data_IF_240548334206
#
_entry.id   IF_240548334206
#
_cell.length_a   1.000
_cell.length_b   1.000
_cell.length_c   1.000
_cell.angle_alpha   90.00
_cell.angle_beta   90.00
_cell.angle_gamma   90.00
#
_symmetry.space_group_name_H-M   'P 1'
#
loop_
_entity.id
_entity.type
_entity.pdbx_description
1 polymer ?
#
# COMPACT_ATOMS: atom_id res chain seq x y z
N UNK A 1 -22.79 5.11 0.96
CA UNK A 1 -21.33 4.72 0.87
C UNK A 1 -21.34 4.61 -0.77
N UNK A 2 -20.02 5.31 -1.50
CA UNK A 2 -19.89 5.86 -2.53
C UNK A 2 -18.24 5.22 -2.96
N UNK A 3 -18.29 4.91 -3.94
CA UNK A 3 -16.83 4.89 -4.67
C UNK A 3 -16.24 6.28 -5.11
N UNK A 4 -15.24 6.86 -4.39
CA UNK A 4 -14.86 8.31 -5.09
C UNK A 4 -13.52 8.41 -5.73
N UNK A 5 -12.42 7.51 -5.46
CA UNK A 5 -11.33 7.60 -6.06
C UNK A 5 -10.36 5.91 -5.79
N UNK A 6 -9.96 5.58 -6.92
CA UNK A 6 -9.30 3.76 -7.05
C UNK A 6 -7.54 4.60 -7.86
N UNK A 7 -7.03 3.50 -7.50
CA UNK A 7 -6.00 3.74 -8.11
C UNK A 7 -5.47 2.13 -8.10
N UNK A 8 -4.16 2.04 -9.02
CA UNK A 8 -3.82 0.46 -9.36
C UNK A 8 -2.53 0.82 -9.50
N UNK A 9 -1.54 -0.54 -9.39
CA UNK A 9 0.09 -0.37 -9.71
C UNK A 9 0.32 -1.73 -9.63
N UNK A 10 1.29 -2.22 -10.91
CA UNK A 10 1.74 -3.02 -11.40
C UNK A 10 3.81 -3.12 -10.60
N UNK A 11 4.36 -3.92 -10.31
CA UNK A 11 5.71 -3.97 -9.88
C UNK A 11 6.26 -5.13 -10.07
N UNK A 12 7.25 -5.28 -10.67
CA UNK A 12 7.81 -6.35 -11.46
C UNK A 12 9.01 -6.73 -11.08
N UNK A 13 9.56 -8.09 -9.92
CA UNK A 13 10.00 -8.81 -8.52
C UNK A 13 11.45 -8.35 -8.63
N UNK A 14 11.86 -7.99 -10.11
CA UNK A 14 13.40 -8.03 -9.99
C UNK A 14 13.37 -6.08 -9.41
N UNK A 15 12.60 -5.50 -10.32
CA UNK A 15 13.06 -4.07 -9.24
C UNK A 15 13.07 -4.12 -7.56
N UNK A 16 12.06 -4.69 -6.85
CA UNK A 16 12.12 -4.61 -5.91
C UNK A 16 13.91 -5.58 -5.03
N UNK A 17 13.81 -6.87 -5.38
CA UNK A 17 15.25 -7.04 -5.85
C UNK A 17 16.02 -6.69 -5.43
N UNK A 18 16.55 -6.14 -6.97
CA UNK A 18 17.48 -4.92 -6.95
C UNK A 18 17.19 -3.87 -5.87
N UNK A 19 16.58 -3.12 -5.48
CA UNK A 19 16.37 -1.94 -4.28
C UNK A 19 17.16 -2.93 -3.23
N UNK A 20 16.48 -4.15 -2.77
CA UNK A 20 17.05 -4.40 -1.76
C UNK A 20 18.35 -4.65 -1.93
N UNK A 21 18.87 -5.77 -2.83
CA UNK A 21 20.49 -5.78 -3.20
C UNK A 21 21.17 -4.01 -2.23
N UNK A 22 21.03 -3.38 -3.48
CA UNK A 22 21.63 -1.72 -3.71
C UNK A 22 21.49 -1.18 -2.05
N UNK A 23 20.40 -1.29 -1.22
CA UNK A 23 20.18 -0.62 -0.51
C UNK A 23 19.69 -0.98 0.74
N UNK A 24 19.73 -2.33 0.85
CA UNK A 24 19.37 -3.12 1.88
C UNK A 24 18.54 -2.32 3.17
N UNK A 25 18.87 -2.42 4.38
CA UNK A 25 17.85 -2.11 5.46
C UNK A 25 16.91 -0.40 5.14
N UNK A 26 18.45 0.11 4.74
CA UNK A 26 18.18 1.55 3.96
C UNK A 26 16.74 1.78 3.40
N UNK A 27 16.70 0.77 2.21
CA UNK A 27 15.35 0.72 1.49
C UNK A 27 14.01 0.34 2.00
N UNK A 28 14.27 -0.64 2.59
CA UNK A 28 13.75 -1.76 3.64
C UNK A 28 12.60 -0.83 4.74
N UNK A 29 13.27 -0.34 5.72
CA UNK A 29 12.88 0.68 6.71
C UNK A 29 12.00 1.72 6.09
N UNK A 30 12.77 2.15 4.92
CA UNK A 30 12.24 3.74 4.23
C UNK A 30 10.33 3.47 3.87
N UNK A 31 10.62 2.32 3.17
CA UNK A 31 9.38 1.60 2.81
C UNK A 31 8.51 1.03 3.56
N UNK A 32 8.68 0.00 4.21
CA UNK A 32 7.80 -0.99 4.76
C UNK A 32 8.10 -0.64 6.49
N UNK A 33 6.92 -0.63 6.86
CA UNK A 33 6.68 -1.16 8.40
C UNK A 33 7.35 -2.17 8.64
N UNK A 34 7.44 -2.20 10.53
CA UNK A 34 8.60 -3.28 10.87
C UNK A 34 7.67 -4.50 10.94
N UNK A 35 6.36 -4.68 10.62
CA UNK A 35 5.54 -5.74 10.41
C UNK A 35 5.33 -6.42 9.15
N UNK A 36 5.21 -5.08 8.09
CA UNK A 36 5.47 -5.40 6.82
C UNK A 36 7.18 -6.77 6.44
N UNK A 37 8.17 -5.90 7.05
CA UNK A 37 9.21 -6.44 7.16
C UNK A 37 9.07 -7.89 7.79
N UNK A 38 8.47 -8.04 8.92
CA UNK A 38 8.52 -9.22 9.56
C UNK A 38 7.72 -10.28 8.84
N UNK A 39 6.46 -9.97 8.55
CA UNK A 39 5.69 -10.90 7.02
C UNK A 39 6.60 -11.45 5.99
N UNK A 40 7.25 -10.48 5.70
CA UNK A 40 7.96 -10.73 4.61
C UNK A 40 8.98 -12.17 4.62
N UNK A 41 9.68 -11.64 6.08
CA UNK A 41 10.74 -12.38 6.60
C UNK A 41 10.54 -13.72 6.62
N UNK A 42 9.35 -13.67 6.99
CA UNK A 42 8.59 -15.51 7.51
C UNK A 42 7.76 -15.74 6.70
N UNK A 43 8.35 -15.41 5.31
CA UNK A 43 7.52 -16.55 4.26
C UNK A 43 8.81 -16.98 3.31
N UNK A 44 8.81 -18.10 2.52
CA UNK A 44 9.55 -18.21 1.73
C UNK A 44 9.76 -17.62 0.22
N UNK A 45 8.55 -16.81 0.13
CA UNK A 45 8.87 -15.88 -1.15
C UNK A 45 8.92 -14.06 -0.53
N UNK A 46 9.70 -13.86 -0.05
CA UNK A 46 9.94 -12.71 0.77
C UNK A 46 9.72 -11.51 -0.29
N UNK A 47 10.55 -11.74 -1.07
CA UNK A 47 10.27 -10.61 -2.71
C UNK A 47 9.21 -10.47 -3.11
N UNK A 48 8.31 -11.27 -3.33
CA UNK A 48 6.88 -11.62 -3.92
C UNK A 48 5.91 -10.80 -2.63
N UNK A 49 5.93 -11.24 -1.39
CA UNK A 49 5.50 -10.20 -0.56
C UNK A 49 5.73 -8.57 -0.53
N UNK A 50 6.86 -8.95 -0.40
CA UNK A 50 7.09 -7.10 -0.63
C UNK A 50 6.82 -6.35 -1.91
N UNK A 51 7.29 -7.14 -2.64
CA UNK A 51 6.41 -6.33 -4.23
C UNK A 51 5.05 -6.04 -4.05
N UNK A 52 4.64 -6.75 -3.83
CA UNK A 52 2.79 -6.90 -3.18
C UNK A 52 2.49 -5.94 -2.24
N UNK A 53 3.28 -5.37 -1.11
CA UNK A 53 2.54 -4.61 -0.61
C UNK A 53 3.68 -3.00 -0.93
N UNK A 54 4.39 -3.09 -1.74
CA UNK A 54 4.68 -1.88 -2.36
C UNK A 54 3.96 -1.35 -3.28
N UNK A 55 3.54 -2.58 -4.39
CA UNK A 55 2.00 -1.87 -5.44
C UNK A 55 1.25 -1.54 -4.89
N UNK A 56 0.41 -2.23 -3.62
CA UNK A 56 -0.36 -1.48 -2.71
C UNK A 56 -0.34 -0.22 -1.79
N UNK A 57 0.76 0.08 -1.55
CA UNK A 57 1.48 1.48 -1.08
C UNK A 57 1.38 2.98 -2.19
N UNK A 58 1.68 1.85 -3.78
CA UNK A 58 1.75 2.98 -4.77
C UNK A 58 -0.08 3.26 -5.23
N UNK A 59 -1.03 2.11 -5.19
CA UNK A 59 -1.77 2.19 -5.49
C UNK A 59 -2.88 3.24 -4.83
N UNK A 60 -2.70 2.58 -3.22
CA UNK A 60 -3.03 3.93 -2.05
C UNK A 60 -2.37 5.60 -2.78
N UNK A 61 -1.18 5.69 -2.69
CA UNK A 61 -1.05 7.02 -3.34
C UNK A 61 -1.46 7.63 -4.27
N UNK A 62 -1.58 6.45 -5.19
CA UNK A 62 -2.14 7.29 -6.86
C UNK A 62 -4.36 7.51 -6.40
N UNK A 63 -4.77 6.91 -5.35
CA UNK A 63 -5.69 7.38 -5.33
C UNK A 63 -5.97 8.47 -4.79
N UNK A 64 -5.04 8.60 -3.25
CA UNK A 64 -5.13 10.43 -2.89
C UNK A 64 -4.70 11.05 -3.36
N UNK A 65 -3.69 10.86 -4.73
CA UNK A 65 -3.58 12.03 -5.80
C UNK A 65 -2.74 12.66 -5.63
N UNK A 66 -2.00 12.78 -4.43
CA UNK A 66 -1.27 13.99 -3.76
C UNK A 66 0.29 14.01 -4.50
N UNK A 67 0.61 12.14 -5.04
CA UNK A 67 2.12 11.80 -5.21
C UNK A 67 2.97 12.01 -3.94
N UNK A 68 4.06 12.30 -4.16
CA UNK A 68 5.18 12.82 -3.33
C UNK A 68 5.45 14.09 -3.07
N UNK A 69 4.56 14.90 -2.56
CA UNK A 69 4.25 16.19 -1.86
C UNK A 69 4.26 16.12 -0.35
N UNK A 70 4.89 16.97 0.31
CA UNK A 70 5.31 17.14 1.54
C UNK A 70 5.76 16.29 2.40
N UNK A 71 5.48 15.96 3.98
CA UNK A 71 5.65 15.37 4.55
C UNK A 71 5.07 13.52 4.48
N UNK A 72 4.54 13.34 3.30
CA UNK A 72 4.31 11.92 2.97
C UNK A 72 5.32 10.35 2.88
N UNK A 73 5.04 9.72 3.99
CA UNK A 73 6.28 8.97 3.82
C UNK A 73 5.31 7.81 3.17
N UNK A 74 6.50 6.65 3.59
CA UNK A 74 6.10 5.38 2.59
C UNK A 74 5.12 4.47 3.74
N UNK A 75 5.82 4.39 5.05
CA UNK A 75 5.31 4.15 6.45
C UNK A 75 3.74 4.63 6.73
N UNK A 76 3.54 5.48 6.48
CA UNK A 76 2.23 6.53 6.29
C UNK A 76 1.28 5.13 6.46
N UNK A 77 1.31 4.42 4.71
CA UNK A 77 0.33 3.07 4.12
C UNK A 77 1.06 1.58 5.05
N UNK A 78 0.08 1.05 5.98
CA UNK A 78 0.16 -0.51 6.44
C UNK A 78 -0.53 -1.47 5.46
N UNK A 79 0.26 -2.26 5.26
CA UNK A 79 -0.87 -3.66 4.49
C UNK A 79 -0.43 -4.42 5.64
N UNK A 80 -1.43 -5.12 5.99
CA UNK A 80 -1.65 -6.01 6.83
C UNK A 80 -2.69 -6.86 6.38
N UNK A 81 -2.44 -8.28 7.00
CA UNK A 81 -2.99 -9.59 6.32
C UNK A 81 -4.39 -9.88 7.80
N UNK A 82 -5.72 -9.85 7.26
CA UNK A 82 -6.55 -10.39 8.18
C UNK A 82 -6.19 -12.01 8.44
N UNK A 83 -6.84 -11.90 9.35
CA UNK A 83 -7.41 -13.56 10.01
C UNK A 83 -6.86 -15.11 8.30
N UNK A 84 -8.01 -14.31 7.50
CA UNK A 84 -8.67 -14.94 6.98
C UNK A 84 -7.28 -14.93 5.60
N UNK A 85 -6.50 -13.77 5.63
CA UNK A 85 -5.30 -13.65 4.74
C UNK A 85 -5.69 -12.29 3.48
N UNK A 86 -7.09 -11.87 3.56
CA UNK A 86 -7.32 -10.65 3.08
C UNK A 86 -6.53 -9.58 3.33
N UNK A 87 -5.90 -8.58 2.34
CA UNK A 87 -5.20 -7.12 3.06
C UNK A 87 -5.92 -6.17 3.39
N UNK A 88 -5.75 -5.81 4.38
CA UNK A 88 -5.99 -4.59 5.08
C UNK A 88 -4.90 -3.19 5.22
N UNK A 89 -5.78 -2.40 4.82
CA UNK A 89 -4.92 -0.85 4.49
C UNK A 89 -4.96 0.16 5.97
N UNK A 90 -3.83 0.29 6.55
CA UNK A 90 -4.25 1.34 7.62
C UNK A 90 -3.47 2.54 7.39
N UNK A 91 -3.73 3.62 7.64
CA UNK A 91 -3.22 4.97 7.58
C UNK A 91 -3.18 5.31 8.57
N UNK A 92 -1.78 6.14 8.63
CA UNK A 92 -1.41 7.04 9.57
C UNK A 92 -0.42 8.43 9.00
N UNK A 93 -0.33 9.43 10.01
CA UNK A 93 0.75 10.48 9.43
C UNK A 93 -0.02 11.20 8.81
N UNK A 94 0.75 11.85 7.39
CA UNK A 94 0.40 13.33 6.82
C UNK A 94 -0.73 12.32 5.44
N UNK A 95 -0.20 10.72 5.05
CA UNK A 95 -1.81 10.23 4.17
C UNK A 95 -2.93 10.39 4.91
N UNK A 96 -2.60 9.98 6.29
CA UNK A 96 -4.46 9.58 6.95
C UNK A 96 -5.03 11.35 6.86
N UNK A 97 -4.02 12.21 6.80
CA UNK A 97 -4.93 13.57 6.72
C UNK A 97 -5.24 13.75 5.70
N UNK A 98 -4.62 13.55 5.15
CA UNK A 98 -5.08 13.88 3.27
C UNK A 98 -6.10 12.99 3.18
N UNK A 99 -6.06 11.81 3.49
CA UNK A 99 -7.29 10.59 3.26
C UNK A 99 -8.90 11.55 3.89
N UNK A 100 -8.54 11.93 5.19
CA UNK A 100 -10.30 12.45 5.76
C UNK A 100 -10.39 13.43 5.54
N UNK A 101 -9.36 14.58 4.98
CA UNK A 101 -9.87 15.96 4.16
C UNK A 101 -10.64 15.32 2.83
N UNK A 102 -10.43 14.34 2.26
CA UNK A 102 -10.81 13.92 0.92
C UNK A 102 -12.49 13.17 1.38
N UNK A 103 -12.49 13.14 2.31
CA UNK A 103 -14.09 12.35 2.90
C UNK A 103 -13.47 10.83 3.05
N UNK A 104 -12.63 10.46 2.69
CA UNK A 104 -12.05 8.71 2.58
C UNK A 104 -12.39 8.14 3.85
N UNK A 105 -13.38 7.45 3.80
CA UNK A 105 -13.75 6.88 5.35
C UNK A 105 -12.74 5.33 5.02
N UNK A 106 -13.03 4.79 4.02
CA UNK A 106 -12.34 3.17 3.79
C UNK A 106 -11.73 2.74 2.67
N UNK A 107 -10.69 2.34 3.02
CA UNK A 107 -10.05 1.63 1.50
C UNK A 107 -9.76 0.18 1.22
N UNK A 108 -10.22 -0.86 0.24
CA UNK A 108 -9.92 -1.50 -0.01
C UNK A 108 -8.74 -1.71 -0.89
N UNK A 109 -8.09 -3.34 -0.62
CA UNK A 109 -7.02 -3.56 -1.38
C UNK A 109 -7.81 -4.97 -2.29
N UNK A 110 -6.99 -4.97 -3.15
CA UNK A 110 -6.76 -6.38 -3.72
C UNK A 110 -5.19 -6.17 -4.17
N UNK A 111 -4.94 -7.62 -3.34
CA UNK A 111 -3.70 -7.91 -4.45
C UNK A 111 -3.20 -9.09 -5.22
N UNK A 112 -2.72 -9.62 -6.08
CA UNK A 112 -2.52 -10.40 -7.12
C UNK A 112 -1.01 -10.30 -7.61
N UNK A 113 -0.73 -11.70 -8.20
CA UNK A 113 0.95 -11.91 -8.79
C UNK A 113 0.90 -12.81 -9.57
N UNK A 114 1.38 -13.01 -10.35
CA UNK A 114 1.88 -13.36 -11.03
C UNK A 114 3.45 -14.20 -11.04
N UNK A 115 4.45 -15.06 -11.75
CA UNK A 115 6.01 -15.26 -11.26
C UNK A 115 6.51 -14.11 -11.72
N UNK A 116 6.27 -13.35 -12.06
CA UNK A 116 7.46 -12.31 -12.23
C UNK A 116 7.03 -10.49 -11.52
N UNK A 117 5.52 -10.31 -11.50
CA UNK A 117 4.84 -9.69 -10.97
C UNK A 117 3.72 -9.32 -10.29
N UNK A 118 3.91 -8.27 -8.88
CA UNK A 118 2.47 -8.07 -8.36
C UNK A 118 1.64 -6.75 -9.15
N UNK A 119 0.55 -7.21 -9.04
CA UNK A 119 -0.47 -6.21 -9.06
C UNK A 119 -1.12 -5.81 -8.08
N UNK A 120 -1.69 -4.42 -7.74
CA UNK A 120 -2.41 -3.83 -6.45
C UNK A 120 -3.71 -3.20 -7.06
N UNK A 121 -4.86 -3.19 -6.28
CA UNK A 121 -5.85 -2.27 -6.67
C UNK A 121 -6.02 -1.69 -5.39
N UNK A 122 -6.75 -0.41 -5.35
CA UNK A 122 -7.00 0.08 -4.38
C UNK A 122 -7.98 1.29 -4.19
N UNK A 123 -9.37 0.91 -3.86
CA UNK A 123 -10.42 1.42 -3.81
C UNK A 123 -11.11 2.52 -2.84
N UNK A 124 -11.17 3.76 -3.10
CA UNK A 124 -11.63 4.57 -1.70
C UNK A 124 -12.83 4.82 -1.73
N UNK A 125 -13.39 4.63 0.15
CA UNK A 125 -14.53 4.70 -0.49
C UNK A 125 -15.32 5.65 1.04
N UNK A 126 -16.17 6.71 0.61
CA UNK A 126 -16.40 7.82 1.52
C UNK A 126 -18.16 7.82 1.46
N UNK A 127 -18.34 7.82 2.89
CA UNK A 127 -20.03 8.19 3.26
C UNK A 127 -20.75 8.69 1.92
N UNK A 128 -21.98 8.82 1.93
CA UNK A 128 -22.43 9.56 1.18
C UNK A 128 -23.90 10.37 1.98
N UNK A 129 -23.19 11.71 2.02
CA UNK A 129 -23.73 12.81 2.51
C UNK A 129 -25.19 13.12 2.58
N UNK A 130 -26.40 12.12 2.58
CA UNK A 130 -27.56 12.46 2.08
C UNK A 130 -28.20 13.80 2.66
N UNK A 131 -27.39 13.93 3.17
CA UNK A 131 -27.44 14.97 3.67
C UNK A 131 -27.58 15.74 3.37
N UNK A 132 -27.34 16.22 3.21
CA UNK A 132 -27.41 16.46 3.74
C UNK A 132 -27.73 16.83 3.43
#
# INVERSE_FOLDING_TARGET
MGIIAHGIDLVDFPRIEDMVKRHGERFLDRVFTASEQQYANSNKNGIEKLAGRFAAKEAVLKLVGTGWRGKIAWTDIEVVNTETGQPQVKLSGEVKKIADKLGITQISVSITHTANFAIASAVALAESNGHK
#
